data_IF_175659641911
#
_entry.id   IF_175659641911
#
_cell.length_a   1.000
_cell.length_b   1.000
_cell.length_c   1.000
_cell.angle_alpha   90.00
_cell.angle_beta   90.00
_cell.angle_gamma   90.00
#
_symmetry.space_group_name_H-M   'P 1'
#
loop_
_entity.id
_entity.type
_entity.pdbx_description
1 polymer ?
#
# COMPACT_ATOMS: atom_id res chain seq x y z
N UNK A 1 15.90 -10.44 -21.91
CA UNK A 1 15.97 -9.68 -20.69
C UNK A 1 15.39 -9.97 -19.91
N UNK A 2 14.69 -10.83 -18.30
CA UNK A 2 14.16 -9.86 -17.58
C UNK A 2 14.52 -8.54 -16.98
N UNK A 3 13.09 -7.77 -16.86
CA UNK A 3 13.67 -6.99 -15.73
C UNK A 3 13.14 -6.75 -14.83
N UNK A 4 13.44 -6.04 -13.48
CA UNK A 4 12.81 -6.59 -12.08
C UNK A 4 11.92 -5.23 -11.99
N UNK A 5 11.16 -4.47 -12.54
CA UNK A 5 10.82 -3.48 -11.84
C UNK A 5 9.86 -3.78 -10.89
N UNK A 6 9.41 -2.32 -10.53
CA UNK A 6 9.01 -2.45 -8.88
C UNK A 6 7.18 -3.38 -9.39
N UNK A 7 6.68 -2.65 -10.43
CA UNK A 7 5.33 -3.22 -10.73
C UNK A 7 5.32 -4.86 -10.69
N UNK A 8 6.43 -5.07 -11.27
CA UNK A 8 6.31 -6.86 -11.52
C UNK A 8 6.50 -7.48 -10.12
N UNK A 9 7.39 -6.86 -9.99
CA UNK A 9 7.76 -7.50 -8.22
C UNK A 9 6.65 -7.27 -7.12
N UNK A 10 6.18 -6.62 -7.19
CA UNK A 10 4.67 -5.98 -6.34
C UNK A 10 3.73 -7.01 -7.37
N UNK A 11 3.77 -7.15 -8.21
CA UNK A 11 2.64 -8.50 -8.58
C UNK A 11 3.27 -10.00 -8.46
N UNK A 12 4.14 -10.18 -8.21
CA UNK A 12 4.62 -11.14 -8.24
C UNK A 12 4.38 -11.65 -6.77
N UNK A 13 4.73 -10.88 -5.87
CA UNK A 13 4.31 -11.04 -4.18
C UNK A 13 2.72 -10.55 -3.59
N UNK A 14 2.24 -10.20 -4.48
CA UNK A 14 0.75 -9.89 -4.09
C UNK A 14 0.17 -11.18 -3.62
N UNK A 15 0.74 -12.14 -4.79
CA UNK A 15 -0.64 -13.48 -4.71
C UNK A 15 -0.49 -14.14 -3.18
N UNK A 16 0.83 -13.93 -2.83
CA UNK A 16 0.80 -14.14 -1.49
C UNK A 16 0.61 -13.04 -0.68
N UNK A 17 0.62 -12.20 -0.42
CA UNK A 17 -0.06 -10.61 0.48
C UNK A 17 -0.96 -10.42 -0.03
N UNK A 18 -1.98 -11.15 -0.38
CA UNK A 18 -3.35 -10.64 -1.11
C UNK A 18 -3.92 -9.54 0.07
N UNK A 19 -4.02 -9.93 1.29
CA UNK A 19 -4.47 -9.55 2.50
C UNK A 19 -3.64 -8.53 3.38
N UNK A 20 -2.37 -8.19 2.48
CA UNK A 20 -1.17 -7.17 3.27
C UNK A 20 -1.04 -5.60 2.40
N UNK A 21 -0.94 -4.85 3.40
CA UNK A 21 -0.45 -3.67 2.45
C UNK A 21 1.10 -3.61 1.51
N UNK A 22 1.01 -4.29 0.33
CA UNK A 22 2.26 -4.42 0.23
C UNK A 22 3.16 -3.36 -0.48
N UNK A 23 4.62 -3.31 -0.13
CA UNK A 23 5.29 -2.33 -0.27
C UNK A 23 6.44 -2.89 -1.48
N UNK A 24 6.76 -1.89 -1.67
CA UNK A 24 8.05 -2.05 -3.06
C UNK A 24 9.21 -1.53 -2.58
N UNK A 25 10.20 -1.83 -1.56
CA UNK A 25 11.11 -0.89 -1.20
C UNK A 25 12.39 -0.54 -2.45
N UNK A 26 12.68 0.38 -3.04
CA UNK A 26 14.16 0.78 -3.87
C UNK A 26 14.63 1.98 -3.40
N UNK A 27 15.84 2.06 -2.82
CA UNK A 27 16.45 2.74 -2.01
C UNK A 27 15.68 3.77 -1.44
N UNK A 28 15.78 4.63 -1.16
CA UNK A 28 15.11 5.80 -0.47
C UNK A 28 13.55 5.81 -0.52
N UNK A 29 12.46 5.06 -1.39
CA UNK A 29 11.44 4.91 -1.95
C UNK A 29 10.53 3.42 -1.49
N UNK A 30 9.71 3.73 -1.13
CA UNK A 30 8.47 2.60 -0.89
C UNK A 30 7.45 3.45 -2.02
N UNK A 31 7.20 2.20 -2.83
CA UNK A 31 6.65 2.07 -3.95
C UNK A 31 5.32 0.59 -3.92
N UNK A 32 3.98 1.51 -3.89
CA UNK A 32 2.80 0.18 -4.12
C UNK A 32 2.22 0.98 -5.27
N UNK A 33 1.11 0.04 -5.81
CA UNK A 33 0.35 0.06 -6.69
C UNK A 33 -0.79 -0.31 -6.52
N UNK A 34 -2.06 -0.38 -7.67
CA UNK A 34 -3.44 -0.17 -7.69
C UNK A 34 -4.17 0.11 -6.52
N UNK A 35 -4.78 -1.91 -5.85
CA UNK A 35 -5.51 -1.84 -4.32
C UNK A 35 -5.00 -0.67 -3.41
N UNK A 36 -3.72 -0.81 -3.06
CA UNK A 36 -2.52 -0.88 -2.17
C UNK A 36 -2.08 0.83 -2.24
N UNK A 37 -2.40 1.05 -3.45
CA UNK A 37 -2.08 2.62 -3.96
C UNK A 37 -3.64 3.23 -3.12
N UNK A 38 -4.44 3.05 -3.36
CA UNK A 38 -5.53 3.20 -3.29
C UNK A 38 -5.64 3.51 -1.51
N UNK A 39 -5.18 2.96 -1.02
CA UNK A 39 -5.10 2.32 -0.03
C UNK A 39 -4.15 3.27 0.85
N UNK A 40 -3.06 3.68 0.48
CA UNK A 40 -2.04 4.77 0.77
C UNK A 40 -3.24 5.92 0.89
N UNK A 41 -3.96 6.49 -0.04
CA UNK A 41 -4.54 7.54 -1.22
C UNK A 41 -5.25 8.20 0.21
N UNK A 42 -5.98 6.70 0.95
CA UNK A 42 -7.00 7.02 1.30
C UNK A 42 -6.25 7.38 3.17
N UNK A 43 -5.54 6.64 3.49
CA UNK A 43 -4.87 6.92 4.83
C UNK A 43 -4.10 7.79 4.74
N UNK A 44 -3.31 8.28 3.85
CA UNK A 44 -2.48 9.84 4.02
C UNK A 44 -3.50 10.90 3.32
N UNK A 45 -4.62 10.77 2.67
CA UNK A 45 -5.25 11.76 2.44
C UNK A 45 -4.42 12.79 1.23
N UNK A 46 -3.86 11.92 0.47
CA UNK A 46 -3.52 12.68 -0.77
C UNK A 46 -4.06 12.05 -2.25
N UNK A 47 -3.90 12.57 -3.37
CA UNK A 47 -4.22 12.37 -4.71
C UNK A 47 -4.18 10.99 -4.75
N UNK A 48 -4.86 10.28 -5.65
CA UNK A 48 -4.80 9.34 -6.14
C UNK A 48 -4.04 8.60 -7.35
N UNK A 49 -2.99 7.65 -7.52
CA UNK A 49 -2.56 7.51 -8.45
C UNK A 49 -2.64 6.03 -8.89
N UNK A 50 -2.38 5.17 -9.72
CA UNK A 50 -2.07 3.79 -9.91
C UNK A 50 -0.97 3.38 -9.29
N UNK A 51 0.21 3.95 -9.26
CA UNK A 51 1.41 4.09 -8.37
C UNK A 51 1.45 5.44 -7.86
N UNK A 52 1.88 4.62 -6.33
CA UNK A 52 2.23 5.57 -5.76
C UNK A 52 4.04 5.70 -5.01
N UNK A 53 4.63 6.95 -4.66
CA UNK A 53 5.92 6.60 -4.17
C UNK A 53 5.92 7.59 -3.02
N UNK A 54 6.09 7.05 -1.64
CA UNK A 54 6.59 7.40 -0.80
C UNK A 54 7.72 7.64 0.21
N UNK A 55 8.50 8.66 0.16
CA UNK A 55 9.63 8.83 1.28
C UNK A 55 9.95 7.80 2.29
N UNK A 56 11.06 6.93 2.20
CA UNK A 56 11.32 5.65 3.29
C UNK A 56 11.13 6.10 4.90
N UNK A 57 11.32 7.58 5.09
CA UNK A 57 10.71 8.09 6.38
C UNK A 57 9.22 8.04 6.76
N UNK A 58 8.56 7.89 5.57
CA UNK A 58 7.25 7.92 5.94
C UNK A 58 6.29 6.13 5.95
N UNK A 59 7.59 5.24 6.27
CA UNK A 59 6.99 3.89 6.93
C UNK A 59 6.91 4.05 8.58
N UNK A 60 6.82 4.99 9.20
CA UNK A 60 7.22 5.23 10.69
C UNK A 60 6.04 5.57 10.70
N UNK A 61 5.19 6.60 10.07
CA UNK A 61 3.89 7.37 9.81
C UNK A 61 3.07 6.05 9.76
N UNK A 62 3.53 5.09 8.58
CA UNK A 62 2.69 3.89 8.09
C UNK A 62 2.25 3.32 9.13
N UNK A 63 3.48 2.85 9.77
CA UNK A 63 3.23 1.91 11.25
C UNK A 63 2.48 1.93 12.07
N UNK A 64 2.32 3.82 12.76
CA UNK A 64 1.46 4.15 13.15
C UNK A 64 -0.06 4.14 12.84
N UNK A 65 0.02 4.08 11.70
CA UNK A 65 -1.32 3.64 10.73
C UNK A 65 -2.00 2.34 10.98
N UNK A 66 -0.69 1.58 10.65
CA UNK A 66 -1.11 -0.11 11.14
C UNK A 66 -1.47 -0.25 12.40
N UNK A 67 -1.16 0.38 13.31
CA UNK A 67 -1.77 -0.15 14.56
C UNK A 67 -3.38 0.36 14.95
N UNK A 68 -3.37 1.87 14.34
CA UNK A 68 -4.70 2.58 14.30
C UNK A 68 -5.97 2.26 14.05
N UNK A 69 -5.66 1.12 12.37
CA UNK A 69 -6.60 0.75 11.75
C UNK A 69 -6.28 -0.79 11.55
N UNK A 70 -5.79 -1.29 12.20
CA UNK A 70 -5.43 -2.97 12.84
C UNK A 70 -4.97 -3.40 11.13
N UNK A 71 -4.20 -3.81 10.27
CA UNK A 71 -3.85 -4.43 9.63
C UNK A 71 -2.52 -4.63 9.67
N UNK A 72 -2.00 -5.77 8.24
CA UNK A 72 -0.82 -6.58 8.08
C UNK A 72 -0.26 -5.65 6.99
N UNK A 73 1.54 -4.87 7.44
CA UNK A 73 2.18 -4.64 5.86
C UNK A 73 3.02 -5.46 5.91
N UNK A 74 3.76 -5.51 4.41
CA UNK A 74 4.82 -6.35 3.80
C UNK A 74 5.49 -5.27 3.07
N UNK A 75 6.69 -5.40 3.20
CA UNK A 75 7.67 -4.35 2.94
C UNK A 75 9.10 -5.51 2.21
N UNK A 76 9.15 -5.44 0.70
CA UNK A 76 9.96 -6.09 -0.36
C UNK A 76 11.19 -5.19 -0.35
N UNK A 77 12.42 -5.77 0.12
CA UNK A 77 13.25 -5.24 -0.07
C UNK A 77 14.24 -6.08 -1.22
N UNK A 78 14.69 -6.23 -2.05
CA UNK A 78 15.19 -6.82 -3.14
C UNK A 78 15.01 -8.43 -3.03
N UNK A 79 15.27 -9.56 -2.25
CA UNK A 79 14.56 -10.71 -2.23
C UNK A 79 14.37 -10.85 -0.91
N UNK A 80 14.58 -9.84 0.28
CA UNK A 80 13.58 -9.85 1.81
C UNK A 80 12.33 -9.24 1.97
N UNK A 81 11.77 -9.77 2.49
CA UNK A 81 10.66 -9.70 2.76
C UNK A 81 10.58 -9.46 4.38
N UNK A 82 9.59 -8.25 4.44
CA UNK A 82 9.69 -7.80 5.97
C UNK A 82 8.26 -7.55 6.22
N UNK A 83 7.60 -7.89 7.14
CA UNK A 83 6.77 -8.05 7.49
C UNK A 83 6.17 -7.33 9.08
N UNK A 84 5.06 -6.76 8.61
CA UNK A 84 4.73 -5.93 10.07
C UNK A 84 3.07 -6.24 10.30
N UNK A 85 3.14 -6.83 11.67
CA UNK A 85 1.70 -7.67 11.86
C UNK A 85 0.88 -6.83 12.51
N UNK A 86 -0.27 -6.50 12.73
CA UNK A 86 -1.57 -6.14 13.51
C UNK A 86 -1.57 -7.13 14.73
N UNK A 87 -2.25 -6.66 15.86
CA UNK A 87 -2.71 -6.89 16.98
C UNK A 87 -3.39 -8.49 17.10
N UNK A 88 -4.38 -7.97 16.17
CA UNK A 88 -5.80 -8.43 16.40
C UNK A 88 -5.86 -9.06 14.87
N UNK A 89 -7.04 -9.32 14.62
CA UNK A 89 -7.11 -10.19 12.95
C UNK A 89 -7.69 -8.72 12.33
N UNK A 90 -6.97 -8.51 11.02
CA UNK A 90 -6.55 -7.80 10.35
C UNK A 90 -7.67 -7.29 9.55
N UNK A 91 -7.76 -5.56 9.80
CA UNK A 91 -8.91 -5.44 9.41
C UNK A 91 -8.89 -4.87 7.21
N UNK A 92 -8.23 -5.44 7.00
CA UNK A 92 -7.47 -5.27 5.19
C UNK A 92 -8.67 -5.21 4.51
N UNK A 93 -9.62 -6.11 4.50
CA UNK A 93 -10.64 -6.06 3.78
C UNK A 93 -11.57 -4.54 3.93
N UNK A 94 -11.90 -4.39 5.10
CA UNK A 94 -12.78 -2.94 5.40
C UNK A 94 -12.12 -2.13 5.15
N UNK A 95 -10.63 -1.97 5.20
CA UNK A 95 -9.91 -0.30 4.82
C UNK A 95 -10.07 -0.68 2.88
N UNK A 96 -9.49 -1.66 2.35
CA UNK A 96 -9.63 -1.57 1.11
C UNK A 96 -10.78 -1.19 0.46
N UNK A 97 -12.31 -1.46 0.72
CA UNK A 97 -13.73 -0.76 0.70
C UNK A 97 -13.82 0.61 0.81
N UNK A 98 -13.34 0.77 2.08
CA UNK A 98 -13.43 2.55 2.41
C UNK A 98 -12.24 3.28 1.45
N UNK A 99 -11.26 2.76 1.22
CA UNK A 99 -10.62 3.35 -0.01
C UNK A 99 -11.05 3.26 -1.16
N UNK A 100 -11.77 2.56 -1.72
CA UNK A 100 -12.43 2.51 -3.29
C UNK A 100 -13.35 3.38 -3.16
N UNK A 101 -13.87 3.87 -2.00
CA UNK A 101 -15.05 4.33 -1.68
C UNK A 101 -14.51 6.02 -1.84
N UNK A 102 -13.17 6.14 -1.39
CA UNK A 102 -12.82 7.48 -0.84
C UNK A 102 -12.11 7.69 -2.54
N UNK A 103 -11.29 6.91 -3.01
CA UNK A 103 -11.18 7.22 -4.47
C UNK A 103 -12.14 7.60 -5.47
N UNK A 104 -13.46 6.63 -5.62
CA UNK A 104 -14.72 6.95 -6.00
C UNK A 104 -15.31 8.49 -6.50
N UNK A 105 -15.46 8.82 -5.02
CA UNK A 105 -15.33 9.96 -4.46
C UNK A 105 -14.80 11.23 -4.40
N UNK A 106 -13.34 11.10 -4.84
CA UNK A 106 -13.05 12.18 -5.72
C UNK A 106 -12.77 12.16 -7.16
N UNK A 107 -12.88 10.87 -7.34
CA UNK A 107 -13.10 11.29 -9.23
C UNK A 107 -14.50 11.96 -9.19
N UNK A 108 -16.43 11.67 -8.54
CA UNK A 108 -16.70 12.11 -8.96
C UNK A 108 -16.86 13.77 -8.23
N UNK A 109 -15.80 14.35 -7.53
CA UNK A 109 -16.24 15.63 -7.22
C UNK A 109 -15.66 16.32 -8.36
N UNK A 110 -14.37 15.52 -8.95
CA UNK A 110 -13.58 16.43 -10.70
C UNK A 110 -14.27 16.39 -11.57
N UNK A 111 -15.38 15.50 -11.43
CA UNK A 111 -16.47 16.22 -12.69
C UNK A 111 -17.33 16.89 -12.45
N UNK A 112 -17.75 17.31 -11.18
CA UNK A 112 -19.32 18.35 -10.40
C UNK A 112 -18.69 19.68 -10.63
#
# INVERSE_FOLDING_TARGET
>A
MKKYTPLNIYNFYKKDYSKYLLLIKEKDKLITFNIDAKIISYLFKIDFCEEIILAKNLLDDLLELKEKYNFNIAVVNSKKIREYYCHKNSNYLMIKNKSKKYVNDLRSVNYG
#
